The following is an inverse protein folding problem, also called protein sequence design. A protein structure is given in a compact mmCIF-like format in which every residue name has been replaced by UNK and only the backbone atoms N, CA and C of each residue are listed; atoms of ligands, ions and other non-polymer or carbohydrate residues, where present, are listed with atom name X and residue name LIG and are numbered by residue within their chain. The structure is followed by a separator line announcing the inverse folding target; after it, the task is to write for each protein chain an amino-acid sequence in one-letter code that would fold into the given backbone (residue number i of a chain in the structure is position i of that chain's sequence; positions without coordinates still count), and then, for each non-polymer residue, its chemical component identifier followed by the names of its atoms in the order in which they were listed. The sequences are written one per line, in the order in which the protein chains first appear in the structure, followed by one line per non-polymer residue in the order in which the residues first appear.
data_IF_899311417702
#
_entry.id   IF_899311417702
#
_cell.length_a   1.000
_cell.length_b   1.000
_cell.length_c   1.000
_cell.angle_alpha   90.00
_cell.angle_beta   90.00
_cell.angle_gamma   90.00
#
_symmetry.space_group_name_H-M   'P 1'
#
loop_
_entity.id
_entity.type
_entity.pdbx_description
1 polymer ?
#
# COMPACT_ATOMS: atom_id res chain seq x y z
N UNK A 1 12.89 22.99 61.21
CA UNK A 1 12.09 23.85 60.38
C UNK A 1 11.16 23.69 58.82
N UNK A 2 10.80 22.31 59.21
CA UNK A 2 11.06 21.89 57.89
C UNK A 2 10.03 21.27 57.64
N UNK A 3 8.36 21.81 58.19
CA UNK A 3 7.27 20.84 58.17
C UNK A 3 5.90 21.19 57.82
N UNK A 4 6.09 22.77 57.02
CA UNK A 4 4.96 23.62 56.52
C UNK A 4 5.34 23.74 55.15
N UNK A 5 7.13 23.54 54.38
CA UNK A 5 7.32 23.69 53.02
C UNK A 5 6.89 22.18 52.16
N UNK A 6 7.18 21.17 53.25
CA UNK A 6 6.63 19.83 52.47
C UNK A 6 5.19 19.71 52.19
N UNK A 7 4.36 20.05 53.18
CA UNK A 7 2.73 19.57 52.99
C UNK A 7 1.92 20.23 51.71
N UNK A 8 2.54 21.58 51.17
CA UNK A 8 1.89 22.19 50.19
C UNK A 8 3.13 22.17 48.97
N UNK A 9 4.23 21.50 48.53
CA UNK A 9 4.91 21.58 47.37
C UNK A 9 3.97 20.56 46.55
N UNK A 10 3.28 19.13 47.29
CA UNK A 10 2.87 18.78 46.34
C UNK A 10 1.40 19.36 45.88
N UNK A 11 1.17 20.80 46.18
CA UNK A 11 0.10 21.05 45.53
C UNK A 11 0.25 22.46 44.69
N UNK A 12 1.96 22.97 45.21
CA UNK A 12 2.49 23.67 44.15
C UNK A 12 2.38 22.76 42.86
N UNK A 13 3.45 22.14 42.92
CA UNK A 13 3.99 21.42 41.82
C UNK A 13 2.86 20.42 41.28
N UNK A 14 1.86 20.51 41.33
CA UNK A 14 0.65 19.12 41.05
C UNK A 14 0.41 19.67 38.84
N UNK A 15 0.49 20.56 39.06
CA UNK A 15 0.42 21.14 37.46
C UNK A 15 1.65 20.15 36.73
N UNK A 16 3.16 20.67 37.17
CA UNK A 16 3.96 19.75 36.43
C UNK A 16 3.51 18.35 36.53
N UNK A 17 3.49 17.81 37.67
CA UNK A 17 3.65 15.54 38.05
C UNK A 17 1.78 15.83 36.98
N UNK A 18 0.82 16.35 37.10
CA UNK A 18 0.00 15.61 35.89
C UNK A 18 0.34 16.22 34.53
N UNK A 19 0.72 17.24 33.67
CA UNK A 19 1.49 17.40 33.08
C UNK A 19 2.88 16.31 32.36
N UNK A 20 3.68 16.12 33.29
CA UNK A 20 4.52 14.44 32.81
C UNK A 20 3.81 13.36 33.06
N UNK A 21 2.77 13.30 34.14
CA UNK A 21 1.98 11.95 34.11
C UNK A 21 1.24 11.94 32.77
N UNK A 22 0.23 12.93 32.36
CA UNK A 22 -0.36 12.61 30.93
C UNK A 22 0.44 12.49 29.49
N UNK A 23 1.98 13.36 29.80
CA UNK A 23 2.76 13.18 28.77
C UNK A 23 3.25 11.42 28.63
N UNK A 24 3.90 10.98 29.98
CA UNK A 24 4.58 9.77 29.99
C UNK A 24 2.94 8.88 29.66
N UNK A 25 1.99 8.92 30.21
CA UNK A 25 0.63 7.74 29.73
C UNK A 25 0.51 8.02 27.97
N UNK A 26 0.60 9.20 27.92
CA UNK A 26 -0.04 9.25 26.28
C UNK A 26 1.25 8.90 25.29
N UNK A 27 2.47 8.97 25.88
CA UNK A 27 3.97 8.10 24.81
C UNK A 27 3.04 6.76 24.93
N UNK A 28 3.29 6.30 26.15
CA UNK A 28 3.14 4.70 26.41
C UNK A 28 2.02 4.39 25.67
N UNK A 29 0.47 4.79 25.85
CA UNK A 29 -0.26 4.46 24.80
C UNK A 29 -0.24 4.68 23.14
N UNK A 30 0.93 5.68 22.77
CA UNK A 30 0.89 6.07 21.47
C UNK A 30 2.34 5.19 21.01
N UNK A 31 3.12 4.43 21.94
CA UNK A 31 3.82 3.67 21.13
C UNK A 31 3.23 2.36 20.63
N UNK A 32 2.02 1.66 21.55
CA UNK A 32 1.32 0.71 21.49
C UNK A 32 0.29 0.92 20.20
N UNK A 33 -0.25 1.87 20.11
CA UNK A 33 -1.91 2.12 19.08
C UNK A 33 -0.71 2.40 17.95
N UNK A 34 0.44 3.28 18.08
CA UNK A 34 0.97 3.38 16.47
C UNK A 34 1.79 2.57 15.62
N UNK A 35 2.29 1.10 16.71
CA UNK A 35 2.26 -0.20 16.54
C UNK A 35 1.14 -0.71 15.74
N UNK A 36 0.55 -0.78 16.34
CA UNK A 36 -0.63 -1.84 15.74
C UNK A 36 -1.54 -1.35 14.41
N UNK A 37 -1.50 0.32 14.75
CA UNK A 37 -1.91 1.04 13.53
C UNK A 37 -1.32 1.03 12.22
N UNK A 38 0.15 1.11 12.75
CA UNK A 38 1.26 0.96 11.14
C UNK A 38 1.29 -0.02 10.83
N UNK A 39 0.75 -1.71 11.78
CA UNK A 39 0.81 -2.71 10.95
C UNK A 39 -0.50 -2.74 10.17
N UNK A 40 -1.53 -2.16 10.90
CA UNK A 40 -2.83 -2.78 10.22
C UNK A 40 -2.70 -1.89 8.30
N UNK A 41 -2.34 -0.86 8.78
CA UNK A 41 -2.10 0.05 7.53
C UNK A 41 -1.18 -0.38 6.81
N UNK A 42 0.11 -0.74 6.86
CA UNK A 42 0.78 -1.52 6.16
C UNK A 42 0.37 -2.67 5.60
N UNK A 43 -0.66 -3.46 6.29
CA UNK A 43 -0.87 -5.07 5.44
C UNK A 43 -2.26 -4.75 4.46
N UNK A 44 -2.49 -4.06 4.95
CA UNK A 44 -4.03 -3.17 4.39
C UNK A 44 -3.27 -2.58 2.58
N UNK A 45 -2.56 -1.95 2.74
CA UNK A 45 -2.18 -0.73 1.59
C UNK A 45 -0.72 -1.90 0.80
N UNK A 46 0.05 -2.62 1.33
CA UNK A 46 0.57 -4.06 1.01
C UNK A 46 -0.10 -4.63 0.04
N UNK A 47 -1.21 -5.48 0.84
CA UNK A 47 -2.08 -6.08 0.39
C UNK A 47 -2.73 -5.63 -1.00
N UNK A 48 -3.60 -4.53 -1.11
CA UNK A 48 -4.20 -3.64 -2.38
C UNK A 48 -3.10 -3.82 -3.56
N UNK A 49 -1.54 -3.05 -3.23
CA UNK A 49 -1.00 -2.32 -4.19
C UNK A 49 -0.35 -4.05 -4.57
N UNK A 50 0.23 -5.32 -3.89
CA UNK A 50 0.53 -6.55 -4.41
C UNK A 50 -0.89 -7.03 -4.92
N UNK A 51 -2.03 -6.98 -4.48
CA UNK A 51 -2.72 -7.78 -5.65
C UNK A 51 -3.55 -7.36 -7.12
N UNK A 52 -2.78 -5.96 -7.42
CA UNK A 52 -2.99 -4.92 -8.42
C UNK A 52 -1.83 -5.55 -9.41
N UNK A 53 -0.23 -5.61 -8.55
CA UNK A 53 0.62 -6.13 -9.27
C UNK A 53 0.36 -7.46 -9.78
N UNK A 54 -0.18 -8.56 -8.80
CA UNK A 54 -0.02 -9.99 -9.00
C UNK A 54 -1.29 -9.71 -10.51
N UNK A 55 -2.51 -9.23 -10.73
CA UNK A 55 -3.22 -9.20 -11.84
C UNK A 55 -2.72 -8.88 -12.95
N UNK A 56 -1.52 -7.98 -12.71
CA UNK A 56 -1.10 -7.08 -13.89
C UNK A 56 0.10 -8.42 -14.65
N UNK A 57 0.86 -8.72 -13.45
CA UNK A 57 1.55 -10.25 -13.96
C UNK A 57 1.11 -11.12 -14.56
N UNK A 58 -0.04 -11.63 -14.39
CA UNK A 58 -0.80 -12.98 -14.38
C UNK A 58 -1.02 -12.23 -15.83
N UNK A 59 -1.97 -11.39 -16.27
CA UNK A 59 -2.14 -10.95 -17.64
C UNK A 59 -1.20 -11.11 -18.38
N UNK A 60 0.13 -10.67 -18.27
CA UNK A 60 1.58 -10.45 -18.93
C UNK A 60 1.89 -11.57 -19.07
N UNK A 61 1.68 -13.11 -18.35
CA UNK A 61 1.69 -14.43 -18.31
C UNK A 61 1.28 -15.36 -19.41
N UNK A 62 0.03 -14.81 -19.64
CA UNK A 62 -0.91 -15.74 -20.15
C UNK A 62 -1.06 -14.88 -21.45
N UNK A 63 -0.70 -13.27 -22.07
CA UNK A 63 -0.29 -12.73 -23.12
C UNK A 63 1.11 -13.35 -23.81
N UNK A 64 1.95 -13.31 -22.99
CA UNK A 64 3.43 -14.00 -23.26
C UNK A 64 3.29 -15.50 -23.58
N UNK A 65 2.56 -16.62 -23.09
CA UNK A 65 2.36 -17.74 -22.96
C UNK A 65 1.55 -17.67 -24.62
N UNK A 66 0.48 -16.71 -24.50
CA UNK A 66 0.01 -16.91 -26.37
C UNK A 66 0.77 -16.59 -27.39
N UNK A 67 1.87 -15.37 -27.54
CA UNK A 67 2.94 -15.44 -28.12
C UNK A 67 3.58 -16.25 -28.67
N UNK A 68 3.98 -17.03 -27.57
CA UNK A 68 4.99 -18.03 -27.72
C UNK A 68 4.44 -19.33 -28.22
N UNK A 69 3.21 -19.57 -28.51
CA UNK A 69 1.84 -20.45 -28.77
C UNK A 69 2.13 -20.53 -30.11
N UNK A 70 1.49 -19.21 -30.78
CA UNK A 70 1.14 -18.27 -31.94
C UNK A 70 1.56 -16.45 -31.72
N UNK A 71 3.24 -16.91 -32.83
CA UNK A 71 3.55 -15.45 -32.56
C UNK A 71 2.97 -14.69 -33.85
N UNK A 72 1.82 -14.69 -33.96
CA UNK A 72 1.00 -13.94 -34.96
C UNK A 72 -0.13 -13.49 -34.52
N UNK A 73 -0.32 -13.98 -32.85
CA UNK A 73 -1.75 -13.99 -32.23
C UNK A 73 -1.70 -12.71 -32.12
N UNK A 74 -1.05 -11.71 -31.79
CA UNK A 74 -0.71 -10.21 -31.57
C UNK A 74 0.43 -9.71 -32.91
N UNK A 75 0.60 -8.47 -33.54
CA UNK A 75 0.52 -7.09 -33.51
C UNK A 75 2.21 -6.99 -32.88
N UNK A 76 3.17 -6.91 -33.42
CA UNK A 76 4.65 -7.02 -33.31
C UNK A 76 4.42 -5.65 -32.33
N UNK A 77 3.28 -4.18 -32.50
CA UNK A 77 3.28 -3.43 -31.78
C UNK A 77 2.33 -3.67 -30.61
N UNK A 78 1.42 -4.96 -30.42
CA UNK A 78 1.18 -4.56 -28.86
C UNK A 78 2.40 -5.59 -28.08
N UNK A 79 2.91 -6.80 -28.90
CA UNK A 79 3.65 -7.74 -28.49
C UNK A 79 4.92 -7.19 -27.65
N UNK A 80 5.64 -5.25 -28.48
CA UNK A 80 6.52 -4.25 -27.78
C UNK A 80 5.78 -4.14 -26.51
N UNK A 81 4.56 -3.29 -26.20
CA UNK A 81 3.52 -2.65 -25.76
C UNK A 81 3.44 -3.54 -24.49
N UNK A 82 3.49 -5.20 -24.36
CA UNK A 82 3.36 -6.11 -23.27
C UNK A 82 4.56 -6.24 -22.72
N UNK A 83 6.01 -6.29 -23.78
CA UNK A 83 6.95 -6.46 -22.79
C UNK A 83 7.43 -4.87 -22.01
N UNK A 84 7.11 -4.38 -22.72
CA UNK A 84 7.31 -2.64 -21.96
C UNK A 84 6.27 -2.26 -20.75
N UNK A 85 5.79 -3.20 -20.74
CA UNK A 85 4.76 -3.37 -19.31
C UNK A 85 5.32 -4.04 -18.35
N UNK A 86 5.88 -5.73 -18.91
CA UNK A 86 6.46 -6.10 -17.87
C UNK A 86 8.31 -5.88 -17.70
N UNK A 87 8.85 -5.29 -18.12
CA UNK A 87 10.15 -4.01 -17.92
C UNK A 87 9.57 -3.28 -16.63
N UNK A 88 8.70 -3.07 -16.78
CA UNK A 88 8.21 -1.84 -15.86
C UNK A 88 7.28 -2.65 -14.42
N UNK A 89 6.61 -3.65 -14.56
CA UNK A 89 6.29 -4.66 -13.48
C UNK A 89 7.82 -4.75 -12.73
N UNK A 90 8.68 -5.63 -13.36
CA UNK A 90 10.10 -6.06 -12.85
C UNK A 90 10.77 -4.90 -12.08
N UNK A 91 10.71 -3.83 -12.54
CA UNK A 91 11.58 -2.68 -11.77
C UNK A 91 10.68 -1.90 -10.42
N UNK A 92 9.49 -2.63 -10.09
CA UNK A 92 8.96 -2.18 -9.59
C UNK A 92 9.29 -2.13 -7.77
N UNK A 93 9.49 -0.85 -7.01
CA UNK A 93 10.32 -1.24 -5.80
C UNK A 93 9.41 -1.61 -4.90
N UNK A 94 9.03 -3.02 -4.91
CA UNK A 94 8.19 -3.18 -3.98
C UNK A 94 8.68 -3.38 -2.33
N UNK A 95 9.98 -3.35 -2.29
CA UNK A 95 10.26 -3.36 -1.04
C UNK A 95 10.63 -2.17 -0.36
N UNK A 96 10.58 -1.12 -0.87
CA UNK A 96 10.75 0.64 -0.61
C UNK A 96 9.46 1.50 -1.23
N UNK A 97 8.41 0.67 -0.30
CA UNK A 97 7.24 1.61 -0.48
C UNK A 97 7.18 2.73 -0.28
N UNK A 98 7.98 3.77 0.36
CA UNK A 98 8.23 5.20 0.65
C UNK A 98 8.68 5.40 -0.81
N UNK A 99 9.34 5.10 -1.72
CA UNK A 99 9.70 5.49 -3.04
C UNK A 99 8.91 6.49 -3.76
N UNK A 100 9.49 7.76 -3.81
CA UNK A 100 8.11 8.53 -4.60
C UNK A 100 8.10 8.06 -6.12
N UNK A 101 9.06 7.54 -6.46
CA UNK A 101 8.23 6.65 -7.56
C UNK A 101 7.29 5.99 -8.02
N UNK A 102 6.90 5.14 -6.75
CA UNK A 102 6.11 3.87 -6.65
C UNK A 102 4.46 4.50 -7.21
N UNK A 103 4.02 5.68 -7.33
CA UNK A 103 2.57 6.26 -7.48
C UNK A 103 2.90 6.58 -8.70
N UNK A 104 3.90 7.13 -9.60
CA UNK A 104 4.13 6.85 -10.72
C UNK A 104 4.03 6.31 -12.01
N UNK A 105 4.68 4.88 -11.43
CA UNK A 105 5.13 3.78 -12.20
C UNK A 105 3.47 2.68 -11.48
N UNK A 106 2.81 3.02 -10.64
CA UNK A 106 1.11 2.55 -10.57
C UNK A 106 0.66 2.98 -12.00
N UNK A 107 0.48 4.43 -11.96
CA UNK A 107 0.06 4.75 -13.05
C UNK A 107 -0.13 4.68 -14.27
N UNK A 108 1.40 4.55 -14.36
CA UNK A 108 1.83 4.07 -15.35
C UNK A 108 2.03 2.64 -15.93
N UNK A 109 1.36 2.07 -15.20
CA UNK A 109 1.30 0.51 -14.87
C UNK A 109 -0.06 0.64 -15.73
N UNK A 110 -0.97 0.81 -14.68
CA UNK A 110 -2.44 0.84 -14.96
C UNK A 110 -2.83 1.65 -16.46
N UNK A 111 -2.36 2.48 -16.70
CA UNK A 111 -2.05 2.91 -18.71
C UNK A 111 -1.66 2.50 -19.29
N UNK A 112 -0.49 1.24 -19.33
CA UNK A 112 -0.15 0.64 -19.77
C UNK A 112 -1.17 -0.62 -20.38
N UNK A 113 -1.92 -1.33 -18.95
CA UNK A 113 -2.93 -2.13 -19.20
C UNK A 113 -3.89 -1.86 -20.03
N UNK A 114 -4.45 -0.68 -19.59
CA UNK A 114 -5.78 -0.22 -20.38
C UNK A 114 -5.76 0.46 -21.51
N UNK A 115 -4.61 0.27 -22.38
CA UNK A 115 -4.27 0.83 -23.85
C UNK A 115 -4.00 -0.37 -24.13
N UNK A 116 -3.36 -1.99 -23.82
CA UNK A 116 -3.41 -3.28 -24.19
C UNK A 116 -4.53 -3.49 -24.06
N UNK A 117 -5.60 -3.43 -23.32
CA UNK A 117 -6.95 -3.96 -23.63
C UNK A 117 -8.15 -3.43 -24.43
N UNK A 118 -7.48 -2.43 -24.88
CA UNK A 118 -8.39 -1.03 -25.64
C UNK A 118 -8.00 -1.45 -27.03
N UNK A 119 -6.73 -2.15 -27.36
CA UNK A 119 -6.22 -2.41 -28.33
C UNK A 119 -6.49 -3.64 -28.94
N UNK A 120 -6.18 -4.72 -28.19
CA UNK A 120 -7.05 -6.02 -28.39
C UNK A 120 -8.50 -6.26 -27.92
N UNK A 121 -9.42 -5.36 -27.90
CA UNK A 121 -10.89 -5.41 -27.82
C UNK A 121 -11.22 -5.95 -26.49
N UNK A 122 -10.39 -6.03 -25.54
CA UNK A 122 -10.49 -7.04 -23.98
C UNK A 122 -11.20 -6.41 -23.81
N UNK A 123 -12.29 -6.70 -22.85
CA UNK A 123 -13.16 -6.30 -21.26
C UNK A 123 -12.82 -6.48 -20.13
N UNK A 124 -11.13 -6.95 -20.20
CA UNK A 124 -10.60 -7.12 -18.74
C UNK A 124 -10.48 -5.76 -18.14
N UNK A 125 -10.65 -5.91 -16.81
CA UNK A 125 -10.99 -4.64 -15.73
C UNK A 125 -10.10 -5.22 -14.29
N UNK A 126 -9.24 -4.51 -13.82
CA UNK A 126 -8.85 -4.67 -12.21
C UNK A 126 -9.61 -4.07 -11.57
N UNK A 127 -10.85 -5.02 -11.18
CA UNK A 127 -11.89 -4.24 -10.08
C UNK A 127 -11.57 -4.12 -8.35
N UNK A 128 -10.13 -4.36 -8.36
CA UNK A 128 -9.64 -4.80 -6.89
C UNK A 128 -10.19 -5.81 -5.91
N UNK A 129 -9.94 -5.69 -5.19
CA UNK A 129 -10.61 -6.74 -3.42
C UNK A 129 -11.96 -5.37 -3.28
N UNK A 130 -13.06 -5.84 -2.92
CA UNK A 130 -13.90 -5.40 -2.41
C UNK A 130 -13.78 -4.64 -1.46
N UNK A 131 -14.09 -3.48 -1.37
CA UNK A 131 -13.84 -2.69 -0.25
C UNK A 131 -14.95 -2.93 0.87
N UNK A 132 -14.74 -2.45 1.98
CA UNK A 132 -15.58 -2.83 2.98
C UNK A 132 -17.20 -2.02 3.25
N UNK A 133 -17.04 -1.23 2.06
CA UNK A 133 -18.79 -0.92 1.35
C UNK A 133 -19.51 -2.01 0.61
N UNK A 134 -19.25 -3.54 0.85
CA UNK A 134 -19.52 -4.27 -0.52
C UNK A 134 -19.73 -5.29 0.23
N UNK A 135 -19.92 -5.36 1.85
CA UNK A 135 -20.74 -6.28 2.49
C UNK A 135 -19.52 -6.95 3.20
N UNK A 136 -18.57 -7.64 2.66
CA UNK A 136 -17.89 -8.38 3.78
C UNK A 136 -16.59 -7.93 4.42
N UNK A 137 -16.95 -7.54 5.94
CA UNK A 137 -15.29 -7.04 6.60
C UNK A 137 -14.56 -8.15 6.48
N UNK A 138 -13.44 -7.91 5.24
CA UNK A 138 -11.88 -9.33 5.82
C UNK A 138 -11.56 -8.78 7.16
N UNK A 139 -11.63 -9.03 7.85
CA UNK A 139 -10.55 -8.50 9.36
C UNK A 139 -9.02 -9.14 9.02
N UNK A 140 -8.33 -8.30 9.30
CA UNK A 140 -7.23 -8.93 8.60
C UNK A 140 -6.21 -8.88 10.39
#
# INVERSE_FOLDING_TARGET
MDSIDDIFESSLNLEETHFKDGYDEGYAEGLVSGKEEGRQVGLKTGFEVGEELGFYRGCIDVWSSAIRVDPNCFSARIQKRINKMDELLQQYPISEPENESVSDLMDSLRLKFRVICATLNMKLAYNGHPKASDGESVEF
#
